data_IF_496938926308
#
_entry.id   IF_496938926308
#
_cell.length_a   1.000
_cell.length_b   1.000
_cell.length_c   1.000
_cell.angle_alpha   90.00
_cell.angle_beta   90.00
_cell.angle_gamma   90.00
#
_symmetry.space_group_name_H-M   'P 1'
#
loop_
_entity.id
_entity.type
_entity.pdbx_description
1 polymer ?
#
# COMPACT_ATOMS: atom_id res chain seq x y z
N UNK A 1 -16.39 -0.81 -23.00
CA UNK A 1 -16.76 0.38 -23.43
C UNK A 1 -16.16 0.93 -24.43
N UNK A 2 -16.63 1.27 -25.70
CA UNK A 2 -15.25 2.29 -26.86
C UNK A 2 -15.52 3.26 -27.76
N UNK A 3 -14.55 4.07 -27.37
CA UNK A 3 -14.40 5.21 -27.51
C UNK A 3 -13.68 5.46 -28.97
N UNK A 4 -14.45 6.42 -29.65
CA UNK A 4 -13.92 6.61 -31.16
C UNK A 4 -14.23 8.48 -30.98
N UNK A 5 -12.80 8.70 -30.77
CA UNK A 5 -11.95 9.93 -30.79
C UNK A 5 -10.89 10.68 -31.82
N UNK A 6 -10.86 11.76 -32.28
CA UNK A 6 -10.60 11.75 -33.28
C UNK A 6 -8.50 11.56 -33.33
N UNK A 7 -8.25 12.34 -31.60
CA UNK A 7 -6.71 12.22 -31.40
C UNK A 7 -6.84 10.58 -31.94
N UNK A 8 -7.17 9.72 -31.30
CA UNK A 8 -6.73 8.16 -31.21
C UNK A 8 -6.32 8.04 -32.84
N UNK A 9 -7.58 8.09 -33.48
CA UNK A 9 -7.01 8.32 -34.47
C UNK A 9 -5.78 9.07 -35.27
N UNK A 10 -5.38 10.14 -35.03
CA UNK A 10 -4.13 10.81 -35.47
C UNK A 10 -3.33 9.81 -34.93
N UNK A 11 -2.82 9.87 -33.84
CA UNK A 11 -2.18 8.87 -33.52
C UNK A 11 -1.47 7.30 -33.85
N UNK A 12 -2.73 6.83 -33.84
CA UNK A 12 -2.00 5.60 -34.62
C UNK A 12 -1.48 5.83 -35.93
N UNK A 13 -2.46 6.81 -36.67
CA UNK A 13 -1.95 6.86 -38.18
C UNK A 13 -0.68 7.32 -37.80
N UNK A 14 -0.28 8.05 -37.55
CA UNK A 14 1.11 8.73 -37.59
C UNK A 14 2.40 7.73 -36.86
N UNK A 15 2.05 6.81 -35.76
CA UNK A 15 2.71 5.68 -35.69
C UNK A 15 2.55 4.17 -35.91
N UNK A 16 2.17 3.49 -37.19
CA UNK A 16 1.27 2.25 -37.30
C UNK A 16 2.28 1.23 -36.77
N UNK A 17 3.10 1.09 -36.37
CA UNK A 17 4.30 0.46 -36.46
C UNK A 17 4.66 0.36 -34.42
N UNK A 18 3.56 1.09 -33.82
CA UNK A 18 3.61 1.09 -32.34
C UNK A 18 3.27 -0.02 -31.40
N UNK A 19 3.68 -0.85 -30.35
CA UNK A 19 3.13 -1.67 -29.95
C UNK A 19 2.74 -1.42 -28.90
N UNK A 20 2.77 0.01 -27.96
CA UNK A 20 2.46 0.65 -26.60
C UNK A 20 1.88 2.05 -27.00
N UNK A 21 1.03 2.85 -26.78
CA UNK A 21 0.88 4.32 -26.75
C UNK A 21 1.81 4.47 -25.13
N UNK A 22 2.40 5.55 -25.21
CA UNK A 22 3.11 5.96 -23.76
C UNK A 22 1.87 7.16 -23.27
N UNK A 23 1.68 7.06 -21.75
CA UNK A 23 1.00 8.58 -21.92
C UNK A 23 2.17 8.74 -20.67
N UNK A 24 1.77 10.19 -19.87
CA UNK A 24 2.00 10.89 -19.01
C UNK A 24 2.66 9.78 -17.75
N UNK A 25 3.82 10.32 -17.00
CA UNK A 25 4.50 9.72 -16.02
C UNK A 25 5.18 8.57 -16.77
N UNK A 26 5.39 7.95 -17.86
CA UNK A 26 6.25 6.75 -18.21
C UNK A 26 5.18 5.82 -18.32
N UNK A 27 3.88 6.02 -18.18
CA UNK A 27 2.78 5.00 -17.78
C UNK A 27 2.48 4.44 -19.93
N UNK A 28 2.16 3.11 -20.00
CA UNK A 28 1.55 2.91 -21.33
C UNK A 28 0.69 1.98 -21.53
N UNK A 29 -0.20 2.31 -22.62
CA UNK A 29 -1.15 1.46 -22.55
C UNK A 29 -0.84 0.43 -24.09
N UNK A 30 -1.31 -0.79 -24.18
CA UNK A 30 -1.14 -1.37 -25.56
C UNK A 30 -1.92 -1.35 -26.29
N UNK A 31 -1.47 -1.14 -27.64
CA UNK A 31 -2.28 -1.23 -28.88
C UNK A 31 -2.24 -2.55 -29.57
N UNK A 32 -3.30 -2.97 -29.44
CA UNK A 32 -3.75 -4.35 -30.63
C UNK A 32 -3.82 -4.46 -31.78
N UNK A 33 -3.49 -5.62 -32.84
CA UNK A 33 -4.06 -5.69 -34.04
C UNK A 33 -5.10 -5.51 -34.46
N UNK A 34 -6.22 -6.33 -33.91
CA UNK A 34 -7.44 -6.33 -34.36
C UNK A 34 -8.30 -6.46 -32.73
N UNK A 35 -9.91 -6.29 -32.88
CA UNK A 35 -10.66 -6.76 -31.90
C UNK A 35 -10.48 -8.54 -31.09
N UNK A 36 -9.89 -9.39 -32.15
CA UNK A 36 -10.23 -10.46 -32.13
C UNK A 36 -8.93 -10.55 -31.31
N UNK A 37 -7.99 -10.35 -31.18
CA UNK A 37 -6.91 -10.03 -30.09
C UNK A 37 -7.21 -9.89 -28.53
N UNK A 38 -8.59 -8.78 -28.24
CA UNK A 38 -8.95 -8.57 -26.85
C UNK A 38 -8.89 -9.53 -25.50
N UNK A 39 -9.28 -10.43 -26.06
CA UNK A 39 -8.87 -11.95 -25.20
C UNK A 39 -7.70 -12.13 -24.53
N UNK A 40 -6.67 -12.18 -25.56
CA UNK A 40 -5.33 -11.97 -24.70
C UNK A 40 -4.62 -11.06 -24.43
N UNK A 41 -5.10 -9.96 -24.51
CA UNK A 41 -4.56 -8.47 -23.69
C UNK A 41 -4.47 -8.63 -22.54
N UNK A 42 -4.16 -7.70 -21.74
CA UNK A 42 -3.30 -7.30 -20.73
C UNK A 42 -4.39 -6.83 -19.81
N UNK A 43 -5.54 -7.62 -19.34
CA UNK A 43 -6.01 -7.21 -18.47
C UNK A 43 -6.55 -6.25 -17.76
N UNK A 44 -5.60 -6.04 -16.71
CA UNK A 44 -4.96 -5.10 -15.42
C UNK A 44 -5.15 -3.61 -16.01
N UNK A 45 -4.51 -3.90 -17.40
CA UNK A 45 -4.78 -2.13 -17.81
C UNK A 45 -5.76 -1.30 -17.87
N UNK A 46 -6.82 -2.47 -18.10
CA UNK A 46 -8.00 -1.62 -18.48
C UNK A 46 -8.57 -0.71 -19.54
N UNK A 47 -7.32 -0.99 -20.37
CA UNK A 47 -7.55 -0.07 -21.85
C UNK A 47 -6.92 -0.62 -22.95
N UNK A 48 -7.25 -0.52 -23.99
CA UNK A 48 -6.24 -1.08 -25.39
C UNK A 48 -6.98 -0.46 -26.25
N UNK A 49 -6.11 -0.19 -27.21
CA UNK A 49 -6.32 0.96 -28.52
C UNK A 49 -6.11 -0.49 -29.62
N UNK A 50 -7.05 0.07 -30.76
CA UNK A 50 -7.11 -0.98 -31.43
C UNK A 50 -6.61 -0.58 -33.15
N UNK A 51 -6.06 -1.35 -33.90
CA UNK A 51 -5.29 -0.68 -34.44
C UNK A 51 -6.01 -0.52 -35.88
N UNK A 52 -6.89 -1.68 -36.23
CA UNK A 52 -7.65 -1.92 -37.34
C UNK A 52 -8.76 -0.61 -37.56
N UNK A 53 -9.32 -0.95 -36.38
CA UNK A 53 -10.89 0.36 -36.15
C UNK A 53 -10.43 1.42 -35.98
N UNK A 54 -9.17 1.52 -35.56
CA UNK A 54 -8.59 3.35 -34.31
C UNK A 54 -9.41 3.74 -33.36
N UNK A 55 -9.99 2.58 -32.42
CA UNK A 55 -11.03 2.42 -31.80
C UNK A 55 -10.01 2.64 -30.18
N UNK A 56 -10.65 3.20 -28.94
CA UNK A 56 -10.18 2.66 -27.79
C UNK A 56 -11.34 1.93 -26.93
N UNK A 57 -10.68 1.07 -26.22
CA UNK A 57 -11.60 -0.21 -25.59
C UNK A 57 -11.18 0.28 -24.27
N UNK A 58 -12.19 -0.06 -23.19
CA UNK A 58 -11.90 0.92 -21.83
C UNK A 58 -12.96 -0.13 -20.99
N UNK A 59 -12.27 -0.84 -20.18
CA UNK A 59 -13.31 -1.95 -19.07
C UNK A 59 -12.92 -1.63 -17.49
N UNK A 60 -13.72 -1.53 -16.98
CA UNK A 60 -13.15 -1.71 -15.32
C UNK A 60 -14.14 -2.75 -14.99
N UNK A 61 -13.65 -2.81 -13.57
CA UNK A 61 -15.06 -4.01 -12.67
C UNK A 61 -15.67 -3.15 -12.00
N UNK A 62 -15.73 -1.91 -11.75
CA UNK A 62 -16.84 -0.92 -11.59
C UNK A 62 -17.20 -0.20 -12.45
N UNK A 63 -18.77 -0.26 -13.10
CA UNK A 63 -19.25 0.24 -14.36
C UNK A 63 -18.58 1.70 -13.76
N UNK A 64 -19.22 2.46 -12.88
CA UNK A 64 -19.39 3.92 -12.72
C UNK A 64 -17.94 4.62 -13.07
N UNK A 65 -16.75 3.55 -13.22
CA UNK A 65 -15.09 4.69 -13.45
C UNK A 65 -15.27 4.52 -14.59
N UNK A 66 -16.05 3.42 -15.62
CA UNK A 66 -15.23 3.63 -16.86
C UNK A 66 -15.62 4.32 -18.10
N UNK A 67 -16.22 5.50 -17.50
CA UNK A 67 -16.50 6.53 -18.28
C UNK A 67 -15.12 7.86 -17.93
N UNK A 68 -15.27 8.16 -16.35
CA UNK A 68 -13.94 8.77 -15.52
C UNK A 68 -12.04 8.00 -16.58
N UNK A 69 -12.54 6.98 -16.43
CA UNK A 69 -10.92 6.11 -16.96
C UNK A 69 -10.74 6.68 -18.81
N UNK A 70 -11.63 6.47 -19.58
CA UNK A 70 -11.74 7.03 -20.31
C UNK A 70 -11.66 8.31 -20.66
N UNK A 71 -12.05 9.23 -19.87
CA UNK A 71 -12.08 10.32 -20.11
C UNK A 71 -10.29 11.17 -19.81
N UNK A 72 -10.00 10.14 -19.03
CA UNK A 72 -8.71 10.44 -18.47
C UNK A 72 -7.64 10.28 -19.14
N UNK A 73 -7.79 8.96 -20.21
CA UNK A 73 -7.23 8.34 -20.98
C UNK A 73 -7.16 9.61 -22.18
N UNK A 74 -8.50 9.78 -22.60
CA UNK A 74 -8.33 10.74 -23.61
C UNK A 74 -7.36 12.02 -23.67
N UNK A 75 -7.52 12.96 -22.38
CA UNK A 75 -7.34 13.98 -21.95
C UNK A 75 -5.54 13.94 -21.85
N UNK A 76 -4.74 13.05 -21.44
CA UNK A 76 -4.10 12.35 -21.27
C UNK A 76 -3.44 11.98 -22.80
N UNK A 77 -4.25 11.46 -23.62
CA UNK A 77 -3.59 11.67 -25.09
C UNK A 77 -3.74 13.03 -25.47
N UNK A 78 -4.48 13.80 -25.65
CA UNK A 78 -4.39 15.08 -25.86
C UNK A 78 -3.54 15.98 -26.04
N UNK A 79 -3.26 15.99 -24.49
CA UNK A 79 -1.65 16.44 -24.15
C UNK A 79 -0.56 15.96 -24.59
N UNK A 80 -0.53 14.81 -24.78
CA UNK A 80 0.58 14.26 -25.26
C UNK A 80 0.91 14.87 -26.78
N UNK A 81 -0.24 14.37 -27.71
CA UNK A 81 -0.17 15.01 -29.18
C UNK A 81 0.12 16.64 -29.37
N UNK A 82 -0.50 17.28 -28.06
CA UNK A 82 -0.13 18.88 -28.19
C UNK A 82 1.32 19.06 -27.94
N UNK A 83 2.31 18.35 -27.23
CA UNK A 83 3.48 18.36 -26.69
C UNK A 83 4.42 18.04 -27.91
N UNK A 84 4.18 16.84 -28.99
CA UNK A 84 4.58 16.14 -29.75
C UNK A 84 4.46 17.28 -31.03
N UNK A 85 3.83 18.83 -31.55
CA UNK A 85 3.65 19.74 -31.45
C UNK A 85 4.86 21.02 -31.47
N UNK A 86 5.32 21.05 -29.99
CA UNK A 86 6.11 22.20 -29.58
C UNK A 86 7.05 21.31 -28.98
N UNK A 87 8.29 21.22 -29.52
CA UNK A 87 9.46 20.92 -29.10
C UNK A 87 10.20 21.63 -27.91
N UNK A 88 9.44 21.18 -26.48
CA UNK A 88 9.89 21.96 -25.70
C UNK A 88 10.76 21.00 -24.82
N UNK A 89 12.01 21.07 -24.35
CA UNK A 89 12.76 20.84 -23.49
C UNK A 89 12.53 21.41 -21.68
N UNK A 90 11.13 21.86 -21.67
CA UNK A 90 10.88 22.59 -20.41
C UNK A 90 10.69 21.56 -18.77
N UNK A 91 9.80 20.59 -19.35
CA UNK A 91 9.61 19.74 -18.24
C UNK A 91 10.61 19.00 -18.06
N UNK A 92 11.73 18.37 -18.44
CA UNK A 92 12.53 17.52 -17.97
C UNK A 92 13.51 18.54 -17.08
N UNK A 93 13.14 19.85 -16.33
CA UNK A 93 13.52 20.65 -15.45
C UNK A 93 11.99 20.63 -14.52
N UNK A 94 11.43 20.48 -14.49
CA UNK A 94 10.22 20.55 -13.29
C UNK A 94 10.31 19.40 -12.57
N UNK A 95 10.22 18.11 -13.78
CA UNK A 95 10.17 16.84 -12.68
C UNK A 95 11.65 16.80 -11.93
N UNK A 96 12.61 17.29 -12.41
CA UNK A 96 13.77 16.96 -11.82
C UNK A 96 14.34 17.80 -10.56
N UNK A 97 13.30 18.54 -10.01
CA UNK A 97 13.43 19.49 -8.85
C UNK A 97 12.72 19.08 -7.70
N UNK A 98 12.10 17.91 -7.58
CA UNK A 98 11.98 17.26 -6.43
C UNK A 98 12.12 15.73 -5.59
N UNK A 99 12.74 15.24 -6.42
CA UNK A 99 13.91 14.43 -6.04
C UNK A 99 15.34 13.81 -7.01
N UNK A 100 15.90 14.25 -6.00
CA UNK A 100 17.24 13.68 -6.56
C UNK A 100 17.37 12.43 -6.55
N UNK A 101 16.97 11.57 -7.21
CA UNK A 101 17.19 10.47 -7.50
C UNK A 101 19.15 10.03 -7.66
N UNK A 102 19.11 9.75 -6.43
CA UNK A 102 21.05 9.45 -6.48
C UNK A 102 21.31 7.79 -7.17
N UNK A 103 21.60 7.77 -8.03
CA UNK A 103 21.42 6.36 -8.78
C UNK A 103 23.17 6.11 -8.65
N UNK A 104 23.26 5.15 -7.85
CA UNK A 104 24.66 4.90 -7.63
C UNK A 104 25.43 4.43 -8.92
N UNK A 105 26.54 5.01 -9.73
CA UNK A 105 27.28 4.49 -11.08
C UNK A 105 27.69 3.21 -11.05
N UNK A 106 27.73 2.11 -10.15
CA UNK A 106 28.50 1.19 -10.23
C UNK A 106 27.19 -0.28 -10.56
N UNK A 107 26.12 0.33 -9.96
CA UNK A 107 25.28 -0.49 -9.36
C UNK A 107 23.94 0.05 -10.31
N UNK A 108 24.18 0.77 -10.97
CA UNK A 108 22.46 1.77 -12.22
C UNK A 108 21.65 1.18 -10.94
N UNK A 109 21.97 1.56 -9.75
CA UNK A 109 20.35 0.87 -8.50
C UNK A 109 20.19 2.83 -7.90
N UNK A 110 19.11 2.72 -7.34
CA UNK A 110 18.40 3.78 -7.34
C UNK A 110 18.94 3.53 -5.74
N UNK A 111 19.88 4.54 -4.74
CA UNK A 111 20.35 4.87 -3.79
C UNK A 111 18.86 4.91 -2.84
N UNK A 112 18.84 4.42 -2.05
CA UNK A 112 17.49 4.26 -1.11
C UNK A 112 17.54 5.86 -0.17
N UNK A 113 16.92 6.91 -0.11
CA UNK A 113 17.27 7.58 0.66
C UNK A 113 17.06 7.30 2.41
N UNK A 114 18.19 7.76 3.42
CA UNK A 114 18.65 7.61 4.02
C UNK A 114 16.92 7.52 5.36
N UNK A 115 16.56 6.73 5.71
CA UNK A 115 15.31 7.38 6.36
C UNK A 115 15.35 7.25 8.57
N UNK A 116 15.19 7.79 8.53
CA UNK A 116 16.05 8.25 10.26
C UNK A 116 14.48 7.80 10.93
N UNK A 117 15.28 7.46 11.94
CA UNK A 117 14.14 6.89 13.08
C UNK A 117 13.86 8.18 14.02
N UNK A 118 12.63 8.30 14.09
CA UNK A 118 12.07 9.54 14.73
C UNK A 118 11.56 9.25 16.54
N UNK A 119 12.78 10.32 17.16
CA UNK A 119 12.75 9.85 18.70
C UNK A 119 12.13 10.63 19.15
N UNK A 120 10.38 11.23 18.85
CA UNK A 120 9.91 11.63 19.51
C UNK A 120 8.84 11.48 20.54
N UNK A 121 8.63 10.07 20.43
CA UNK A 121 7.46 8.95 21.67
C UNK A 121 8.50 8.56 22.29
N UNK A 122 10.03 8.36 22.26
CA UNK A 122 10.81 8.19 23.52
C UNK A 122 10.97 9.56 24.31
N UNK A 123 11.44 10.53 23.68
CA UNK A 123 11.56 11.83 24.03
C UNK A 123 9.97 12.28 25.20
N UNK A 124 8.68 12.47 24.89
CA UNK A 124 7.69 11.78 25.59
C UNK A 124 7.68 10.92 26.50
N UNK A 125 7.92 9.71 26.43
CA UNK A 125 7.74 8.85 27.68
C UNK A 125 8.90 9.26 28.41
N UNK A 126 9.82 9.99 28.20
CA UNK A 126 11.09 10.11 28.99
C UNK A 126 10.38 11.74 29.63
N UNK A 127 9.68 12.45 29.21
CA UNK A 127 9.04 13.22 30.39
C UNK A 127 8.30 13.32 31.14
N UNK A 128 7.49 12.07 30.76
CA UNK A 128 6.04 11.51 31.65
C UNK A 128 6.67 10.83 33.08
N UNK A 129 7.85 10.42 32.37
CA UNK A 129 8.70 9.39 33.65
C UNK A 129 9.41 10.54 34.82
N UNK A 130 9.80 11.45 34.01
CA UNK A 130 10.50 12.58 34.75
C UNK A 130 9.24 13.36 35.83
N UNK A 131 7.71 13.75 35.24
CA UNK A 131 7.18 14.25 35.97
C UNK A 131 6.75 13.49 37.03
N UNK A 132 6.54 12.24 36.68
CA UNK A 132 6.14 10.68 37.67
C UNK A 132 7.01 11.35 38.82
N UNK A 133 8.43 11.10 38.32
CA UNK A 133 9.38 11.03 39.12
C UNK A 133 9.80 12.32 40.33
N UNK A 134 9.17 13.45 39.67
CA UNK A 134 9.11 14.75 40.29
C UNK A 134 8.09 14.70 41.31
N UNK A 135 6.68 14.41 41.24
CA UNK A 135 5.93 14.23 41.89
C UNK A 135 5.81 13.41 43.02
N UNK A 136 6.04 12.05 42.68
CA UNK A 136 6.44 11.29 43.97
C UNK A 136 7.30 11.54 44.30
N UNK A 137 8.62 12.30 44.56
CA UNK A 137 9.72 12.60 45.10
C UNK A 137 8.92 13.80 45.65
N UNK A 138 8.69 14.79 45.66
CA UNK A 138 7.32 15.87 46.52
C UNK A 138 6.71 15.49 47.53
N UNK A 139 6.34 14.21 47.10
CA UNK A 139 5.11 13.58 47.99
C UNK A 139 6.17 13.37 49.18
N UNK A 140 7.37 12.22 48.74
CA UNK A 140 7.84 11.92 49.69
C UNK A 140 9.23 12.86 50.70
N UNK A 141 9.29 13.97 49.93
CA UNK A 141 10.06 15.26 50.33
C UNK A 141 8.69 15.42 51.95
N UNK A 142 7.21 16.07 51.85
CA UNK A 142 6.45 15.84 52.60
C UNK A 142 6.57 15.20 53.73
N UNK A 143 6.22 13.60 53.58
CA UNK A 143 6.29 12.65 54.19
C UNK A 143 8.08 12.80 55.40
N UNK A 144 8.98 13.23 54.73
CA UNK A 144 10.29 12.93 55.82
C UNK A 144 10.33 14.84 56.51
N UNK A 145 9.40 15.83 55.82
CA UNK A 145 9.33 16.83 56.56
C UNK A 145 8.31 16.59 58.30
N UNK A 146 7.06 15.97 57.95
CA UNK A 146 6.51 15.40 58.82
C UNK A 146 7.12 14.62 59.48
N UNK A 147 7.90 13.79 59.84
CA UNK A 147 8.63 13.04 60.32
C UNK A 147 10.00 13.48 60.97
N UNK A 148 9.86 14.49 60.50
CA UNK A 148 11.07 15.35 61.02
C UNK A 148 10.51 16.03 62.95
N UNK A 149 9.15 16.73 62.04
CA UNK A 149 8.48 17.28 63.39
C UNK A 149 8.02 16.41 64.25
N UNK A 150 7.11 15.15 64.00
CA UNK A 150 6.46 14.65 64.78
C UNK A 150 7.24 12.86 65.59
N UNK A 151 8.52 12.72 64.99
CA UNK A 151 9.04 12.03 65.45
C UNK A 151 8.60 10.39 65.26
N UNK A 152 7.48 9.89 64.78
CA UNK A 152 6.63 9.29 64.56
C UNK A 152 7.12 8.26 63.14
N UNK A 153 7.35 6.91 63.10
CA UNK A 153 7.82 6.56 61.61
C UNK A 153 6.93 6.05 60.76
N UNK A 154 5.24 5.91 61.71
CA UNK A 154 4.88 4.61 60.95
C UNK A 154 4.00 5.30 59.50
N UNK A 155 4.26 6.87 59.12
CA UNK A 155 4.24 7.51 57.85
C UNK A 155 4.88 6.14 56.53
N UNK A 156 6.17 6.04 57.28
CA UNK A 156 6.57 5.52 56.42
C UNK A 156 6.58 4.67 55.46
N UNK A 157 5.38 3.88 55.65
CA UNK A 157 4.37 2.81 55.46
C UNK A 157 3.89 3.18 54.06
N UNK A 158 3.47 4.61 54.22
CA UNK A 158 2.47 4.97 52.58
C UNK A 158 3.73 4.80 51.61
N UNK A 159 5.01 4.94 52.01
CA UNK A 159 5.93 4.24 50.80
C UNK A 159 6.53 3.38 50.00
N UNK A 160 5.69 2.53 50.64
CA UNK A 160 5.60 1.05 50.11
C UNK A 160 3.90 1.09 49.15
N UNK A 161 3.02 2.19 49.05
CA UNK A 161 2.15 1.98 48.11
C UNK A 161 2.55 2.99 46.87
N UNK A 162 4.29 3.21 46.72
CA UNK A 162 4.37 3.90 45.28
C UNK A 162 4.69 2.79 44.80
N UNK A 163 4.49 1.70 44.18
CA UNK A 163 4.75 1.04 42.87
C UNK A 163 3.28 1.00 42.54
N UNK A 164 1.99 1.13 43.51
CA UNK A 164 0.92 1.05 43.18
C UNK A 164 0.47 2.52 42.65
N UNK A 165 0.95 3.96 43.46
CA UNK A 165 0.91 5.03 42.71
C UNK A 165 1.29 4.99 41.93
N UNK A 166 2.66 4.92 41.29
CA UNK A 166 3.48 4.70 39.74
C UNK A 166 2.67 4.34 38.72
N UNK A 167 1.98 3.21 38.86
CA UNK A 167 0.94 2.42 37.91
C UNK A 167 0.00 3.37 37.59
N UNK A 168 -1.08 3.93 38.71
CA UNK A 168 -1.86 4.46 38.30
C UNK A 168 -1.25 6.44 37.99
N UNK A 169 -0.46 7.07 38.39
CA UNK A 169 -0.30 8.22 37.74
C UNK A 169 0.65 8.39 36.35
N UNK A 170 1.09 6.98 35.77
CA UNK A 170 1.67 6.86 34.79
C UNK A 170 0.84 7.11 33.61
N UNK A 171 -0.14 6.70 33.47
CA UNK A 171 -1.44 7.16 32.60
C UNK A 171 -2.27 8.91 32.42
N UNK A 172 -2.44 9.32 33.90
CA UNK A 172 -2.66 10.58 33.79
C UNK A 172 -1.35 11.21 33.56
N UNK A 173 -0.47 11.51 33.67
CA UNK A 173 0.94 11.89 33.46
C UNK A 173 1.40 11.50 32.03
N UNK A 174 1.35 10.54 31.09
CA UNK A 174 1.23 10.65 29.98
C UNK A 174 0.53 11.25 29.20
N UNK A 175 -1.02 11.56 29.73
CA UNK A 175 -2.07 12.11 28.50
C UNK A 175 -1.64 13.49 29.02
N UNK A 176 -1.08 14.21 30.07
CA UNK A 176 -0.90 15.50 30.47
C UNK A 176 0.08 15.85 29.33
N UNK A 177 1.36 15.27 29.02
CA UNK A 177 2.81 15.16 28.23
C UNK A 177 2.10 15.13 26.82
N UNK A 178 1.39 14.30 26.51
CA UNK A 178 0.56 14.10 25.21
C UNK A 178 -0.18 15.29 25.02
N UNK A 179 -1.27 16.01 25.76
CA UNK A 179 -1.57 16.89 25.16
C UNK A 179 -1.16 18.14 25.40
N UNK A 180 -0.18 18.25 25.88
CA UNK A 180 1.02 19.79 25.89
C UNK A 180 1.84 19.68 24.31
N UNK A 181 2.10 17.91 24.52
CA UNK A 181 2.92 17.95 22.90
C UNK A 181 2.22 18.52 21.42
N UNK A 182 0.82 17.98 21.78
CA UNK A 182 -0.16 18.20 20.42
C UNK A 182 -0.51 19.21 20.38
N UNK A 183 -0.17 20.29 21.73
CA UNK A 183 -0.58 22.28 21.10
C UNK A 183 0.58 22.46 20.63
N UNK A 184 1.75 22.41 21.29
CA UNK A 184 2.90 23.02 21.05
C UNK A 184 4.28 22.45 19.85
N UNK A 185 3.77 20.78 19.70
CA UNK A 185 4.70 20.13 18.80
C UNK A 185 4.39 20.27 17.38
N UNK A 186 5.48 20.24 16.73
CA UNK A 186 5.23 19.62 15.18
C UNK A 186 4.73 19.10 14.36
N UNK A 187 4.18 19.44 13.84
CA UNK A 187 2.96 18.55 12.42
C UNK A 187 4.14 17.78 11.73
N UNK A 188 4.73 18.23 11.26
CA UNK A 188 6.24 18.03 10.25
C UNK A 188 6.04 16.29 9.66
N UNK A 189 6.25 15.53 11.02
CA UNK A 189 6.82 14.36 11.08
C UNK A 189 5.50 13.47 10.40
N UNK A 190 4.43 13.84 10.13
CA UNK A 190 3.11 13.69 9.29
C UNK A 190 2.81 13.30 8.40
N UNK A 191 4.37 14.38 7.51
CA UNK A 191 4.80 14.51 5.75
C UNK A 191 6.12 14.44 5.77
N UNK A 192 6.54 13.56 7.13
CA UNK A 192 7.79 12.92 6.31
C UNK A 192 8.51 11.63 6.34
N UNK A 193 9.51 11.20 5.75
CA UNK A 193 9.58 9.62 5.50
C UNK A 193 10.20 9.35 6.54
N UNK A 194 9.76 7.91 7.46
CA UNK A 194 10.63 7.61 8.86
C UNK A 194 11.13 6.02 8.33
N UNK A 195 11.45 6.19 9.49
CA UNK A 195 12.46 4.31 9.59
C UNK A 195 10.70 3.39 8.67
N UNK A 196 9.80 3.65 9.78
CA UNK A 196 9.11 2.99 9.91
C UNK A 196 7.11 3.53 9.25
N UNK A 197 7.60 4.57 8.81
CA UNK A 197 6.32 5.01 7.91
C UNK A 197 6.75 6.02 6.64
N UNK A 198 5.88 5.71 5.59
CA UNK A 198 5.87 6.74 4.35
C UNK A 198 4.92 7.81 4.47
N UNK A 199 5.13 8.74 4.39
CA UNK A 199 4.42 9.68 3.86
C UNK A 199 4.15 10.15 3.20
N UNK A 200 5.54 10.44 2.19
CA UNK A 200 5.84 10.53 0.66
C UNK A 200 5.50 9.26 -0.32
N UNK A 201 5.22 9.10 -1.58
CA UNK A 201 5.16 8.06 -2.00
C UNK A 201 6.09 7.85 -2.88
N UNK A 202 6.75 6.62 -3.30
CA UNK A 202 8.47 6.42 -3.55
C UNK A 202 8.06 7.18 -5.35
N UNK A 203 9.25 7.26 -5.52
CA UNK A 203 9.29 7.45 -7.00
C UNK A 203 8.95 5.97 -8.29
N UNK A 204 8.38 6.38 -8.80
CA UNK A 204 7.98 5.21 -9.95
C UNK A 204 9.39 5.10 -10.69
N UNK A 205 9.35 3.23 -10.76
CA UNK A 205 10.10 2.96 -11.54
C UNK A 205 10.39 2.92 -13.08
N UNK A 206 11.30 4.16 -13.37
CA UNK A 206 11.62 4.26 -14.84
C UNK A 206 12.31 3.59 -15.90
N UNK A 207 13.46 2.82 -15.18
CA UNK A 207 14.46 2.54 -16.18
C UNK A 207 14.60 0.82 -15.39
N UNK A 208 14.70 0.10 -16.79
CA UNK A 208 14.64 -1.58 -17.76
C UNK A 208 13.40 -1.82 -17.90
N UNK A 209 13.97 -3.37 -17.72
CA UNK A 209 12.76 -4.36 -18.13
C UNK A 209 12.29 -5.15 -16.98
N UNK A 210 11.27 -4.39 -16.65
CA UNK A 210 10.24 -5.06 -15.34
C UNK A 210 9.75 -6.21 -15.47
N UNK A 211 10.40 -7.36 -14.41
CA UNK A 211 9.72 -8.44 -14.19
C UNK A 211 8.50 -9.14 -14.38
N UNK A 212 8.35 -10.34 -14.41
CA UNK A 212 7.20 -10.47 -14.03
C UNK A 212 7.20 -10.93 -12.87
N UNK A 213 5.93 -10.75 -12.18
CA UNK A 213 5.44 -10.73 -10.75
C UNK A 213 4.31 -11.90 -10.73
N UNK A 214 4.64 -12.47 -9.86
CA UNK A 214 3.42 -13.63 -8.71
C UNK A 214 2.83 -13.25 -7.77
N UNK A 215 1.76 -12.54 -7.73
CA UNK A 215 1.54 -12.36 -5.73
C UNK A 215 1.05 -13.54 -5.75
N UNK A 216 1.27 -14.01 -4.44
CA UNK A 216 0.67 -14.90 -3.71
C UNK A 216 -0.10 -14.49 -2.66
N UNK A 217 -1.04 -14.94 -2.30
CA UNK A 217 -2.27 -14.60 -1.19
C UNK A 217 -2.60 -15.73 -0.42
N UNK A 218 -2.10 -15.96 0.81
CA UNK A 218 -2.50 -17.28 1.72
C UNK A 218 -3.75 -16.94 2.04
N UNK A 219 -4.94 -17.82 2.59
CA UNK A 219 -6.57 -17.54 2.99
C UNK A 219 -6.50 -19.24 3.95
N UNK A 220 -7.50 -18.82 4.77
CA UNK A 220 -7.39 -19.89 5.52
C UNK A 220 -9.18 -19.66 6.20
N UNK A 221 -9.32 -18.41 7.10
CA UNK A 221 -10.84 -18.41 7.60
C UNK A 221 -10.84 -17.11 7.49
N UNK A 222 -10.42 -15.93 6.46
CA UNK A 222 -10.69 -14.89 5.49
C UNK A 222 -12.02 -15.28 5.15
N UNK A 223 -13.29 -13.92 5.71
CA UNK A 223 -14.45 -13.99 4.45
C UNK A 223 -14.20 -13.06 3.08
N UNK A 224 -14.97 -13.66 2.19
CA UNK A 224 -14.78 -13.64 0.96
C UNK A 224 -15.19 -12.13 0.52
N UNK A 225 -16.72 -11.52 1.23
CA UNK A 225 -16.79 -9.91 1.35
C UNK A 225 -15.87 -9.31 1.86
N UNK A 226 -15.75 -9.55 3.19
CA UNK A 226 -14.98 -8.93 4.20
C UNK A 226 -13.33 -8.55 4.30
N UNK A 227 -12.95 -9.15 3.59
CA UNK A 227 -11.57 -9.70 3.84
C UNK A 227 -11.14 -9.96 2.10
N UNK A 228 -11.47 -11.05 1.27
CA UNK A 228 -10.75 -10.92 0.64
C UNK A 228 -10.99 -10.12 -1.19
N UNK A 229 -12.40 -10.30 -1.16
CA UNK A 229 -12.72 -8.64 -2.30
C UNK A 229 -12.23 -7.34 -2.12
N UNK A 230 -12.06 -6.99 -0.68
CA UNK A 230 -11.24 -5.75 -0.84
C UNK A 230 -10.03 -5.68 -1.07
N UNK A 231 -9.11 -7.23 -0.97
CA UNK A 231 -7.83 -7.45 -0.73
C UNK A 231 -7.82 -7.25 -2.45
N UNK A 232 -8.40 -8.20 -3.18
CA UNK A 232 -8.06 -8.37 -4.81
C UNK A 232 -8.22 -7.11 -5.39
N UNK A 233 -9.21 -5.93 -4.80
CA UNK A 233 -9.62 -5.02 -5.59
C UNK A 233 -8.16 -4.06 -5.21
N UNK A 234 -7.42 -3.99 -4.13
CA UNK A 234 -6.29 -3.20 -3.36
C UNK A 234 -5.42 -3.66 -4.33
N UNK A 235 -4.87 -5.43 -4.64
CA UNK A 235 -4.28 -5.65 -5.31
C UNK A 235 -4.13 -5.40 -6.89
N UNK A 236 -5.55 -5.60 -7.40
CA UNK A 236 -5.24 -5.21 -8.76
C UNK A 236 -5.18 -4.01 -9.61
N UNK A 237 -5.54 -2.83 -8.35
CA UNK A 237 -4.59 -1.40 -8.67
C UNK A 237 -3.29 -1.20 -8.76
N UNK A 238 -2.63 -2.09 -7.54
CA UNK A 238 -1.49 -2.30 -7.67
C UNK A 238 -0.76 -2.85 -9.42
N UNK A 239 -1.29 -4.39 -9.30
CA UNK A 239 -1.03 -4.53 -10.74
C UNK A 239 -1.10 -4.23 -12.00
N UNK A 240 -2.35 -3.21 -12.07
CA UNK A 240 -2.92 -2.47 -12.76
C UNK A 240 -1.60 -0.90 -13.29
N UNK A 241 -0.88 -0.71 -12.10
CA UNK A 241 -0.08 0.35 -12.28
C UNK A 241 1.49 -0.40 -12.57
N UNK A 242 1.29 -1.60 -11.97
CA UNK A 242 2.59 -2.30 -12.42
C UNK A 242 2.33 -2.46 -14.29
N UNK A 243 2.07 -3.33 -14.35
CA UNK A 243 1.34 -3.27 -15.64
C UNK A 243 1.40 -2.46 -16.84
N UNK A 244 1.08 -1.17 -16.70
CA UNK A 244 0.84 0.47 -17.38
C UNK A 244 2.75 0.86 -17.38
N UNK A 245 3.17 0.36 -16.54
CA UNK A 245 5.10 1.06 -16.62
C UNK A 245 5.53 0.04 -17.15
N UNK A 246 4.82 -0.92 -17.88
CA UNK A 246 5.48 -2.42 -19.11
C UNK A 246 5.76 -3.75 -18.34
N UNK A 247 5.66 -3.58 -17.13
CA UNK A 247 5.83 -5.05 -16.13
C UNK A 247 4.81 -5.97 -16.53
N UNK A 248 4.67 -7.41 -15.80
CA UNK A 248 3.69 -8.45 -16.34
C UNK A 248 3.40 -8.58 -14.41
N UNK A 249 2.22 -8.66 -14.26
CA UNK A 249 2.32 -9.28 -13.05
C UNK A 249 0.90 -10.71 -12.97
N UNK A 250 0.80 -11.75 -12.14
CA UNK A 250 -0.51 -12.31 -11.95
C UNK A 250 -0.32 -12.39 -10.31
N UNK A 251 -1.71 -12.82 -10.03
CA UNK A 251 -2.31 -13.14 -8.44
C UNK A 251 -2.55 -14.98 -8.53
N UNK A 252 -2.11 -15.46 -7.79
CA UNK A 252 -2.00 -16.19 -7.11
C UNK A 252 -2.99 -16.69 -5.93
N UNK A 253 -4.14 -17.52 -5.22
CA UNK A 253 -4.71 -17.50 -3.99
C UNK A 253 -4.20 -19.01 -3.82
N UNK A 254 -3.68 -19.40 -2.14
CA UNK A 254 -3.39 -20.71 -1.62
C UNK A 254 -4.80 -20.85 -0.63
N UNK A 255 -5.43 -21.37 -0.77
CA UNK A 255 -7.04 -20.95 0.00
C UNK A 255 -7.52 -22.29 0.52
N UNK A 256 -6.79 -22.64 1.99
CA UNK A 256 -7.03 -23.90 2.88
C UNK A 256 -8.30 -23.87 2.98
N UNK A 257 -8.81 -22.58 3.57
CA UNK A 257 -10.11 -22.47 4.10
C UNK A 257 -10.73 -22.81 3.29
N UNK A 258 -11.32 -23.16 1.69
CA UNK A 258 -12.34 -23.93 0.94
C UNK A 258 -12.77 -25.29 1.51
N UNK A 259 -11.85 -25.69 2.49
CA UNK A 259 -12.24 -27.46 3.16
C UNK A 259 -13.39 -26.86 4.16
N UNK A 260 -13.36 -25.32 5.09
CA UNK A 260 -14.47 -25.24 5.90
C UNK A 260 -15.66 -24.43 5.29
N UNK A 261 -15.27 -24.51 4.75
CA UNK A 261 -16.99 -23.58 3.72
C UNK A 261 -18.10 -24.56 3.91
N UNK A 262 -19.46 -23.96 3.82
CA UNK A 262 -20.65 -24.87 3.16
C UNK A 262 -20.53 -24.67 1.41
N UNK A 263 -21.45 -26.22 0.86
CA UNK A 263 -20.29 -26.26 -0.77
C UNK A 263 -20.88 -25.28 -1.26
N UNK A 264 -22.23 -24.47 -0.88
CA UNK A 264 -22.26 -22.89 -1.87
C UNK A 264 -21.26 -21.45 -1.39
N UNK A 265 -20.86 -21.69 -0.16
CA UNK A 265 -20.01 -19.92 0.08
C UNK A 265 -18.96 -21.09 -0.74
N UNK A 266 -18.65 -22.08 -1.13
CA UNK A 266 -17.11 -23.01 -1.96
C UNK A 266 -17.52 -22.51 -3.04
N UNK A 267 -18.52 -22.74 -4.04
CA UNK A 267 -18.84 -22.44 -4.95
C UNK A 267 -18.83 -20.92 -5.15
N UNK A 268 -19.32 -19.85 -4.48
CA UNK A 268 -19.69 -18.56 -4.59
C UNK A 268 -18.03 -17.86 -4.36
N UNK A 269 -17.07 -18.82 -3.29
CA UNK A 269 -15.42 -18.32 -4.00
C UNK A 269 -14.65 -18.84 -4.82
N UNK A 270 -15.07 -20.01 -5.73
CA UNK A 270 -14.27 -20.57 -6.54
C UNK A 270 -14.55 -19.34 -7.94
N UNK A 271 -16.33 -19.36 -8.27
CA UNK A 271 -16.39 -18.44 -9.30
C UNK A 271 -16.12 -17.05 -9.28
N UNK A 272 -15.94 -16.52 -7.72
CA UNK A 272 -15.47 -15.17 -7.75
C UNK A 272 -13.75 -15.04 -8.09
N UNK A 273 -13.09 -16.42 -8.40
CA UNK A 273 -11.42 -16.43 -8.54
C UNK A 273 -11.65 -16.66 -9.90
N UNK A 274 -12.77 -17.53 -10.85
CA UNK A 274 -12.62 -17.33 -11.97
C UNK A 274 -13.29 -16.37 -13.03
N UNK A 275 -14.11 -15.38 -12.16
CA UNK A 275 -14.41 -13.79 -12.91
C UNK A 275 -13.24 -13.23 -12.66
N UNK A 276 -12.57 -12.80 -11.67
CA UNK A 276 -11.03 -11.96 -11.49
C UNK A 276 -10.28 -12.47 -12.18
N UNK A 277 -10.02 -13.52 -13.04
CA UNK A 277 -8.97 -14.49 -13.60
C UNK A 277 -8.31 -14.85 -12.39
N UNK A 278 -8.35 -15.54 -11.33
CA UNK A 278 -7.40 -15.71 -10.43
C UNK A 278 -7.04 -16.80 -10.41
N UNK A 279 -5.79 -17.38 -10.23
CA UNK A 279 -5.43 -18.83 -10.01
C UNK A 279 -5.36 -19.55 -8.41
N UNK A 280 -5.84 -20.32 -8.49
CA UNK A 280 -6.22 -20.49 -6.94
C UNK A 280 -5.79 -22.20 -6.59
N UNK A 281 -4.82 -22.54 -5.36
CA UNK A 281 -4.83 -24.03 -5.26
C UNK A 281 -5.86 -23.82 -3.50
N UNK A 282 -6.61 -25.24 -3.39
CA UNK A 282 -6.80 -25.72 -1.70
C UNK A 282 -5.63 -27.20 -2.05
N UNK A 283 -5.16 -27.30 -0.25
CA UNK A 283 -4.95 -28.23 -0.16
C UNK A 283 -5.99 -30.00 0.37
N UNK A 284 -5.96 -30.97 -0.13
CA UNK A 284 -6.74 -31.50 0.35
C UNK A 284 -6.98 -31.46 2.12
N UNK A 285 -8.15 -32.08 2.92
CA UNK A 285 -8.17 -32.18 3.75
C UNK A 285 -7.14 -32.93 4.71
N UNK A 286 -6.59 -32.13 5.83
CA UNK A 286 -5.85 -33.55 6.60
C UNK A 286 -7.13 -34.78 6.90
N UNK A 287 -6.23 -35.93 6.73
CA UNK A 287 -6.80 -36.82 7.59
C UNK A 287 -6.51 -37.47 8.46
N UNK A 288 -6.88 -37.77 9.69
CA UNK A 288 -6.51 -37.95 10.90
C UNK A 288 -5.83 -39.64 11.24
N UNK A 289 -6.66 -40.24 10.43
CA UNK A 289 -7.14 -42.03 9.83
C UNK A 289 -5.76 -42.45 9.44
N UNK A 290 -4.77 -42.11 8.98
CA UNK A 290 -3.85 -41.59 7.86
C UNK A 290 -4.21 -42.65 6.60
N UNK A 291 -4.93 -42.84 6.73
CA UNK A 291 -5.50 -43.76 5.12
C UNK A 291 -5.51 -42.36 3.64
N UNK A 292 -5.63 -40.84 4.03
CA UNK A 292 -5.56 -40.41 2.73
C UNK A 292 -4.18 -38.79 3.32
N UNK A 293 -4.96 -37.80 2.88
CA UNK A 293 -3.80 -36.60 3.16
C UNK A 293 -3.04 -36.50 4.18
N UNK A 294 -1.88 -36.99 4.88
CA UNK A 294 -1.35 -36.48 5.91
C UNK A 294 -0.46 -35.12 5.89
N UNK A 295 -0.96 -33.66 6.50
CA UNK A 295 0.15 -32.84 6.71
C UNK A 295 1.12 -32.72 7.69
N UNK A 296 2.22 -32.79 6.80
CA UNK A 296 3.49 -33.16 7.81
C UNK A 296 4.04 -31.35 7.80
N UNK A 297 3.88 -31.15 8.92
CA UNK A 297 4.43 -29.36 9.47
C UNK A 297 3.90 -29.25 10.78
N UNK A 298 4.70 -28.02 11.35
CA UNK A 298 4.28 -27.78 12.77
C UNK A 298 3.27 -26.91 13.31
N UNK A 299 2.70 -26.67 12.40
CA UNK A 299 1.18 -25.83 12.42
C UNK A 299 0.27 -26.87 12.20
N UNK A 300 -0.16 -27.84 13.58
CA UNK A 300 -1.55 -28.32 13.21
C UNK A 300 -2.38 -27.30 14.00
N UNK A 301 -3.03 -26.46 13.51
CA UNK A 301 -4.14 -25.81 14.32
C UNK A 301 -5.71 -26.63 13.37
#
# INVERSE_FOLDING_TARGET
MTVNSRVIKTFLQWSPDAIDVPLMNGLRIQILPTIDDLPRARKHQFAAFIAADAVLVVWDDDALHIIQRAKQIESELMELVWRTGEETEEEARNEVDEFTIQIDEESGNIIPHTRPIHLMNTVLVALTLILVVTTLGAGFRQIAAEIAVDGKMLRLALVAMAPVQIFFTLFFAQVIVGCLAQCIGPVRQMTTNSKYYSAKPPPRIRAGILPHVTIQCPVYKEGLSSVIAPTVKSIKQAISTYELQGGSANMFVNDDGLQLLSEEDRRQRIEFYADHSIGWVARPKHDPDDTGFLRRGKFKK
#
